data_IF_863115402241
#
_entry.id   IF_863115402241
#
_cell.length_a   1.000
_cell.length_b   1.000
_cell.length_c   1.000
_cell.angle_alpha   90.00
_cell.angle_beta   90.00
_cell.angle_gamma   90.00
#
_symmetry.space_group_name_H-M   'P 1'
#
loop_
_entity.id
_entity.type
_entity.pdbx_description
1 polymer ?
#
# COMPACT_ATOMS: atom_id res chain seq x y z
N UNK A 1 41.20 66.08 30.96
CA UNK A 1 39.29 65.65 31.46
C UNK A 1 38.99 64.81 30.17
N UNK A 2 38.46 63.73 30.91
CA UNK A 2 37.87 62.24 30.17
C UNK A 2 36.68 62.55 29.82
N UNK A 3 36.15 61.91 28.84
CA UNK A 3 34.72 61.95 28.09
C UNK A 3 34.91 60.70 27.49
N UNK A 4 34.51 59.74 27.93
CA UNK A 4 33.71 58.33 28.10
C UNK A 4 32.72 57.88 27.14
N UNK A 5 33.79 57.10 25.84
CA UNK A 5 32.89 56.96 24.80
C UNK A 5 31.88 55.17 25.53
N UNK A 6 30.55 55.75 25.53
CA UNK A 6 29.61 54.20 25.18
C UNK A 6 29.28 53.60 23.98
N UNK A 7 29.66 52.67 23.82
CA UNK A 7 29.82 51.62 22.37
C UNK A 7 27.76 51.76 22.46
N UNK A 8 27.07 51.82 21.30
CA UNK A 8 26.49 52.17 20.73
C UNK A 8 25.42 50.28 20.21
N UNK A 9 24.85 49.90 20.78
CA UNK A 9 24.82 48.54 20.55
C UNK A 9 23.27 48.49 19.44
N UNK A 10 23.86 48.01 17.87
CA UNK A 10 23.48 47.99 17.11
C UNK A 10 23.08 46.32 16.58
N UNK A 11 22.25 45.76 16.80
CA UNK A 11 21.82 44.96 15.96
C UNK A 11 22.88 43.32 15.03
N UNK A 12 22.25 42.27 15.51
CA UNK A 12 22.26 40.91 14.94
C UNK A 12 20.89 40.62 14.44
N UNK A 13 20.97 40.66 12.98
CA UNK A 13 19.73 40.44 12.87
C UNK A 13 19.91 38.73 12.24
N UNK A 14 21.17 38.46 12.25
CA UNK A 14 21.27 36.89 11.36
C UNK A 14 20.77 35.34 12.05
N UNK A 15 20.57 35.93 13.67
CA UNK A 15 20.43 34.41 13.82
C UNK A 15 18.84 34.30 14.33
N UNK A 16 17.90 35.27 13.94
CA UNK A 16 16.40 35.08 13.23
C UNK A 16 16.21 34.59 11.81
N UNK A 17 17.08 35.11 11.26
CA UNK A 17 16.69 34.48 9.66
C UNK A 17 17.21 33.16 9.74
N UNK A 18 18.81 32.25 10.43
CA UNK A 18 18.48 31.00 10.65
C UNK A 18 17.85 30.09 10.92
N UNK A 19 17.22 30.74 12.16
CA UNK A 19 15.98 29.75 13.14
C UNK A 19 15.13 30.13 12.17
N UNK A 20 14.38 31.04 11.51
CA UNK A 20 12.92 31.18 10.21
C UNK A 20 13.08 30.28 9.57
N UNK A 21 14.45 30.23 8.68
CA UNK A 21 14.74 29.10 7.89
C UNK A 21 14.91 28.00 8.33
N UNK A 22 15.49 27.31 9.86
CA UNK A 22 15.04 26.08 10.16
C UNK A 22 13.65 25.83 10.53
N UNK A 23 12.84 26.71 11.13
CA UNK A 23 11.52 26.77 11.68
C UNK A 23 10.68 26.45 9.92
N UNK A 24 11.17 27.23 9.08
CA UNK A 24 10.06 27.29 7.74
C UNK A 24 10.66 25.70 6.94
N UNK A 25 11.56 25.10 6.98
CA UNK A 25 11.92 23.64 6.65
C UNK A 25 11.39 22.67 7.56
N UNK A 26 11.49 23.13 9.27
CA UNK A 26 10.58 21.84 9.78
C UNK A 26 9.02 21.70 9.73
N UNK A 27 8.71 23.17 9.26
CA UNK A 27 7.30 23.23 8.56
C UNK A 27 6.91 22.49 7.30
N UNK A 28 7.63 22.16 6.64
CA UNK A 28 7.46 21.95 5.19
C UNK A 28 7.80 20.12 5.72
N UNK A 29 8.43 19.72 6.52
CA UNK A 29 8.38 18.46 6.67
C UNK A 29 6.93 18.34 7.93
N UNK A 30 5.86 18.91 7.48
CA UNK A 30 4.80 18.66 8.43
C UNK A 30 3.99 18.24 6.87
N UNK A 31 3.76 17.16 7.55
CA UNK A 31 2.71 16.03 6.66
C UNK A 31 3.48 15.71 5.19
N UNK A 32 4.30 14.34 5.34
CA UNK A 32 4.59 13.30 4.23
C UNK A 32 3.09 13.09 3.70
N UNK A 33 2.92 12.83 2.38
CA UNK A 33 1.43 12.39 1.82
C UNK A 33 1.56 10.89 2.63
N UNK A 34 2.06 10.23 2.94
CA UNK A 34 1.98 9.07 3.30
C UNK A 34 1.09 8.79 4.43
N UNK A 35 1.87 9.66 5.38
CA UNK A 35 1.16 10.47 7.13
C UNK A 35 -0.33 10.61 6.90
N UNK A 36 -0.69 11.27 5.60
CA UNK A 36 -1.91 11.95 5.60
C UNK A 36 -2.44 10.56 4.92
N UNK A 37 -1.90 9.80 4.37
CA UNK A 37 -2.89 8.57 3.90
C UNK A 37 -3.53 7.73 4.79
N UNK A 38 -2.06 7.90 5.89
CA UNK A 38 -2.30 6.60 7.58
C UNK A 38 -2.98 7.19 8.10
N UNK A 39 -3.32 8.88 8.49
CA UNK A 39 -3.97 9.27 9.59
C UNK A 39 -5.96 8.95 8.72
N UNK A 40 -6.01 9.39 7.49
CA UNK A 40 -6.44 8.67 6.71
C UNK A 40 -7.52 7.11 6.79
N UNK A 41 -6.47 6.32 7.16
CA UNK A 41 -6.89 4.95 6.89
C UNK A 41 -7.84 4.92 8.69
N UNK A 42 -6.93 5.46 10.01
CA UNK A 42 -7.27 5.40 11.29
C UNK A 42 -8.71 6.26 11.08
N UNK A 43 -8.82 7.50 10.69
CA UNK A 43 -10.24 7.80 10.57
C UNK A 43 -11.63 7.06 9.68
N UNK A 44 -10.97 6.20 8.95
CA UNK A 44 -12.44 5.45 8.31
C UNK A 44 -12.37 4.14 9.36
N UNK A 45 -11.36 3.22 9.88
CA UNK A 45 -11.27 2.21 11.07
C UNK A 45 -12.29 2.69 11.93
N UNK A 46 -12.23 4.09 12.19
CA UNK A 46 -13.03 4.54 13.52
C UNK A 46 -14.53 4.99 13.34
N UNK A 47 -14.58 5.46 12.12
CA UNK A 47 -16.33 5.01 11.14
C UNK A 47 -16.68 3.92 11.10
N UNK A 48 -15.66 3.01 10.57
CA UNK A 48 -16.17 1.69 10.88
C UNK A 48 -16.68 0.98 11.76
N UNK A 49 -15.70 1.43 13.11
CA UNK A 49 -16.28 0.75 14.46
C UNK A 49 -17.73 1.40 14.97
N UNK A 50 -17.95 2.60 14.73
CA UNK A 50 -19.06 3.56 15.20
C UNK A 50 -20.37 2.94 14.60
N UNK A 51 -20.07 2.78 13.11
CA UNK A 51 -20.99 1.98 12.22
C UNK A 51 -21.36 0.70 12.60
N UNK A 52 -20.24 0.02 13.60
CA UNK A 52 -20.62 -1.06 13.47
C UNK A 52 -21.11 -1.23 15.28
N UNK A 53 -20.97 -0.30 15.99
CA UNK A 53 -21.74 -0.15 16.94
C UNK A 53 -23.46 0.06 17.15
N UNK A 54 -23.84 0.52 15.96
CA UNK A 54 -25.06 0.83 15.72
C UNK A 54 -25.76 -0.13 14.35
N UNK A 55 -26.19 -1.30 14.84
CA UNK A 55 -26.87 -2.43 13.83
C UNK A 55 -27.86 -1.67 13.64
N UNK A 56 -28.90 -1.45 12.55
CA UNK A 56 -30.32 -1.23 12.57
C UNK A 56 -31.05 -2.57 13.52
N UNK A 57 -31.84 -1.98 14.11
CA UNK A 57 -32.57 -2.66 14.47
C UNK A 57 -34.09 -2.98 13.45
N UNK A 58 -33.79 -4.28 12.55
CA UNK A 58 -34.94 -4.98 11.82
C UNK A 58 -35.70 -5.72 12.52
N UNK A 59 -36.67 -5.05 13.10
CA UNK A 59 -37.24 -6.09 14.40
C UNK A 59 -38.07 -7.16 13.07
N UNK A 60 -38.01 -8.50 13.22
CA UNK A 60 -39.37 -9.00 13.27
C UNK A 60 -39.10 -10.55 13.87
N UNK A 61 -39.84 -10.63 15.06
CA UNK A 61 -40.27 -11.41 16.14
C UNK A 61 -40.64 -13.34 15.30
N UNK A 62 -39.79 -14.01 15.83
CA UNK A 62 -40.40 -15.40 16.74
C UNK A 62 -41.59 -16.40 16.15
N UNK A 63 -41.28 -17.29 15.86
CA UNK A 63 -41.61 -18.77 16.56
C UNK A 63 -41.46 -19.91 15.71
N UNK A 64 -41.41 -20.98 15.83
CA UNK A 64 -41.28 -21.47 17.02
C UNK A 64 -40.70 -22.93 17.40
N UNK A 65 -39.92 -23.63 18.15
CA UNK A 65 -39.65 -25.39 18.39
C UNK A 65 -39.66 -26.35 17.92
N UNK A 66 -39.16 -26.94 17.47
CA UNK A 66 -39.22 -28.31 18.54
C UNK A 66 -37.91 -29.50 18.89
N UNK A 67 -37.16 -29.17 19.91
CA UNK A 67 -36.22 -30.76 20.57
C UNK A 67 -36.20 -31.73 19.74
N UNK A 68 -35.06 -32.19 19.81
CA UNK A 68 -34.45 -33.65 20.55
C UNK A 68 -33.48 -33.68 21.70
N UNK A 69 -33.81 -34.50 22.78
CA UNK A 69 -32.60 -34.52 23.73
C UNK A 69 -32.05 -35.58 23.10
N UNK A 70 -30.58 -35.78 23.99
CA UNK A 70 -29.63 -36.94 24.59
C UNK A 70 -28.53 -36.79 25.12
N UNK A 71 -27.92 -36.18 25.93
CA UNK A 71 -26.57 -36.95 26.31
C UNK A 71 -27.06 -37.51 28.22
N UNK A 72 -25.99 -38.50 28.45
CA UNK A 72 -24.91 -39.09 28.31
C UNK A 72 -24.72 -40.62 28.54
N UNK A 73 -23.86 -40.72 27.84
CA UNK A 73 -22.61 -41.91 29.03
C UNK A 73 -21.26 -42.00 28.92
N UNK A 74 -21.25 -41.40 30.29
CA UNK A 74 -19.69 -42.05 30.93
C UNK A 74 -18.67 -43.46 30.99
N UNK A 75 -17.97 -43.49 30.32
CA UNK A 75 -16.86 -44.52 30.90
C UNK A 75 -15.81 -44.05 30.43
N UNK A 76 -15.02 -44.13 31.81
CA UNK A 76 -13.54 -43.55 31.74
C UNK A 76 -12.53 -44.79 31.63
N UNK A 77 -11.88 -45.42 30.47
CA UNK A 77 -10.61 -46.43 30.62
C UNK A 77 -9.82 -45.43 29.42
N UNK A 78 -8.34 -45.42 30.42
CA UNK A 78 -7.11 -45.50 29.47
C UNK A 78 -6.54 -45.26 28.49
N UNK A 79 -5.41 -44.25 28.88
CA UNK A 79 -4.91 -43.62 27.70
C UNK A 79 -3.73 -44.78 27.66
N UNK A 80 -3.04 -44.79 26.82
CA UNK A 80 -1.93 -45.82 26.15
C UNK A 80 -0.96 -44.57 25.55
N UNK A 81 0.55 -44.19 25.83
CA UNK A 81 1.18 -43.31 25.12
C UNK A 81 1.01 -43.27 23.99
N UNK A 82 0.95 -42.56 22.65
CA UNK A 82 1.11 -42.90 21.64
C UNK A 82 1.94 -41.78 21.40
N UNK A 83 3.38 -42.05 20.91
CA UNK A 83 4.46 -40.91 20.23
C UNK A 83 4.04 -40.24 19.17
N UNK A 84 4.69 -38.82 19.38
CA UNK A 84 4.63 -37.85 18.56
C UNK A 84 4.69 -37.77 17.04
N UNK A 85 3.67 -37.47 16.08
CA UNK A 85 4.07 -37.42 14.82
C UNK A 85 4.79 -36.52 15.01
N UNK A 86 6.13 -36.22 14.49
CA UNK A 86 6.93 -35.46 14.00
C UNK A 86 6.51 -34.94 12.93
N UNK A 87 5.45 -33.66 12.90
CA UNK A 87 5.42 -33.03 12.27
C UNK A 87 6.30 -32.26 11.24
N UNK A 88 6.92 -33.09 10.38
CA UNK A 88 7.26 -32.61 9.27
C UNK A 88 6.43 -31.79 8.61
N UNK A 89 6.94 -30.21 8.88
CA UNK A 89 5.74 -29.23 7.71
C UNK A 89 6.72 -29.38 6.49
N UNK A 90 6.44 -30.50 5.50
CA UNK A 90 7.07 -30.48 4.15
C UNK A 90 6.61 -28.94 4.28
N UNK A 91 7.26 -28.29 3.11
CA UNK A 91 6.97 -26.74 3.27
C UNK A 91 6.09 -27.18 1.25
N UNK A 92 5.05 -26.35 1.62
CA UNK A 92 4.43 -26.57 0.10
C UNK A 92 4.81 -26.17 -1.25
N UNK A 93 5.41 -27.05 -1.84
CA UNK A 93 6.18 -26.62 -2.93
C UNK A 93 5.17 -25.55 -3.71
N UNK A 94 5.30 -23.99 -3.88
CA UNK A 94 4.53 -23.46 -4.51
C UNK A 94 4.70 -23.27 -6.24
N UNK A 95 3.29 -23.99 -6.50
CA UNK A 95 3.13 -24.38 -8.21
C UNK A 95 3.79 -23.15 -8.50
N UNK A 96 4.35 -23.40 -9.75
CA UNK A 96 5.16 -22.46 -10.72
C UNK A 96 3.79 -21.55 -11.25
N UNK A 97 3.78 -20.66 -11.20
CA UNK A 97 2.41 -19.60 -11.34
C UNK A 97 2.99 -19.14 -12.53
N UNK A 98 2.20 -19.20 -13.96
CA UNK A 98 1.73 -18.17 -14.97
C UNK A 98 2.40 -16.81 -15.19
N UNK A 99 2.62 -16.50 -15.73
CA UNK A 99 3.10 -14.84 -15.86
C UNK A 99 2.85 -14.16 -17.16
N UNK A 100 2.34 -13.07 -16.87
CA UNK A 100 0.84 -12.23 -18.16
C UNK A 100 1.97 -11.36 -18.84
N UNK A 101 3.12 -11.16 -18.26
CA UNK A 101 3.61 -9.56 -18.64
C UNK A 101 2.82 -8.55 -17.64
N UNK A 102 2.90 -8.61 -16.30
CA UNK A 102 2.32 -7.59 -15.41
C UNK A 102 3.40 -7.10 -14.96
N UNK A 103 4.06 -5.94 -14.39
CA UNK A 103 5.03 -5.53 -14.24
C UNK A 103 5.14 -5.24 -12.96
N UNK A 104 4.19 -5.07 -12.11
CA UNK A 104 3.50 -5.30 -11.04
C UNK A 104 3.57 -6.50 -10.35
N UNK A 105 3.56 -7.78 -10.56
CA UNK A 105 3.69 -8.97 -10.75
C UNK A 105 4.80 -9.43 -11.05
N UNK A 106 5.37 -8.85 -11.77
CA UNK A 106 7.00 -9.33 -12.29
C UNK A 106 7.64 -9.98 -11.20
N UNK A 107 7.97 -9.16 -9.71
CA UNK A 107 8.78 -9.40 -8.42
C UNK A 107 8.67 -10.68 -7.84
N UNK A 108 7.26 -10.99 -8.06
CA UNK A 108 6.54 -11.88 -7.49
C UNK A 108 6.57 -13.46 -8.38
N UNK A 109 6.45 -12.82 -9.52
CA UNK A 109 7.02 -14.40 -10.20
C UNK A 109 8.53 -14.32 -10.69
N UNK A 110 9.20 -13.59 -10.53
CA UNK A 110 10.57 -13.84 -10.42
C UNK A 110 11.68 -14.18 -9.47
N UNK A 111 11.54 -14.30 -8.20
CA UNK A 111 11.47 -14.86 -6.87
C UNK A 111 11.19 -16.18 -6.62
N UNK A 112 9.86 -16.23 -7.88
CA UNK A 112 9.37 -17.83 -7.47
C UNK A 112 10.09 -18.83 -8.42
N UNK A 113 10.34 -18.46 -9.51
CA UNK A 113 10.75 -18.54 -11.10
C UNK A 113 12.51 -18.70 -10.29
N UNK A 114 13.00 -17.65 -9.83
CA UNK A 114 14.10 -18.38 -9.88
C UNK A 114 14.23 -19.28 -8.78
N UNK A 115 14.01 -19.29 -7.44
CA UNK A 115 13.86 -20.07 -6.42
C UNK A 115 13.78 -21.82 -6.53
N UNK A 116 12.87 -21.55 -7.77
CA UNK A 116 12.04 -23.52 -7.92
C UNK A 116 13.31 -23.74 -9.12
N UNK A 117 13.51 -22.79 -10.42
CA UNK A 117 14.11 -23.34 -11.63
C UNK A 117 15.10 -22.80 -12.01
N UNK A 118 15.11 -21.33 -11.95
CA UNK A 118 16.11 -20.29 -11.98
C UNK A 118 17.79 -20.31 -11.86
N UNK A 119 17.21 -20.37 -10.27
CA UNK A 119 18.90 -20.94 -9.58
C UNK A 119 19.00 -22.84 -9.72
N UNK A 120 18.72 -23.44 -9.53
CA UNK A 120 18.73 -24.91 -9.77
C UNK A 120 19.36 -25.18 -10.88
N UNK A 121 20.43 -26.79 -10.54
CA UNK A 121 21.01 -27.20 -11.18
C UNK A 121 20.12 -27.70 -12.68
N UNK A 122 19.31 -27.15 -13.06
CA UNK A 122 18.92 -27.72 -14.75
C UNK A 122 19.47 -26.99 -15.92
N UNK A 123 19.96 -27.95 -16.89
CA UNK A 123 20.16 -27.29 -18.06
C UNK A 123 19.17 -26.57 -18.93
N UNK A 124 20.15 -25.70 -19.73
CA UNK A 124 19.63 -24.00 -20.37
C UNK A 124 18.42 -24.38 -21.04
N UNK A 125 18.53 -25.73 -21.40
CA UNK A 125 17.27 -26.17 -22.54
C UNK A 125 16.14 -26.08 -21.62
N UNK A 126 16.07 -27.46 -20.53
CA UNK A 126 15.08 -27.61 -19.60
C UNK A 126 14.65 -25.99 -18.99
N UNK A 127 15.27 -25.32 -18.84
CA UNK A 127 15.08 -23.66 -18.31
C UNK A 127 14.38 -23.16 -19.23
N UNK A 128 14.48 -22.94 -20.33
CA UNK A 128 14.08 -22.60 -21.58
C UNK A 128 12.57 -22.77 -21.65
N UNK A 129 12.61 -24.30 -21.80
CA UNK A 129 11.66 -24.88 -22.20
C UNK A 129 10.25 -24.41 -20.90
N UNK A 130 10.84 -24.96 -19.55
CA UNK A 130 9.65 -24.71 -18.28
C UNK A 130 9.38 -22.85 -18.39
N UNK A 131 10.08 -22.35 -18.42
CA UNK A 131 10.41 -20.59 -18.78
C UNK A 131 9.20 -19.84 -19.51
N UNK A 132 9.40 -20.53 -21.19
CA UNK A 132 8.36 -20.71 -21.95
C UNK A 132 7.30 -20.57 -21.48
N UNK A 133 7.01 -21.96 -21.18
CA UNK A 133 5.51 -22.61 -20.67
C UNK A 133 4.89 -22.11 -19.77
N UNK A 134 5.82 -21.07 -19.11
CA UNK A 134 4.99 -20.12 -17.94
C UNK A 134 4.52 -18.76 -18.19
N UNK A 135 5.56 -18.48 -19.33
CA UNK A 135 4.69 -16.80 -19.71
C UNK A 135 3.67 -17.17 -20.89
N UNK A 136 2.40 -16.13 -21.06
CA UNK A 136 1.44 -15.91 -21.23
C UNK A 136 1.03 -14.14 -21.55
N UNK A 137 0.61 -14.34 -22.34
CA UNK A 137 -0.22 -13.32 -23.05
C UNK A 137 0.51 -12.39 -23.77
N UNK A 138 0.99 -10.86 -23.22
CA UNK A 138 2.26 -9.82 -23.28
C UNK A 138 3.64 -10.71 -23.16
N UNK A 139 3.82 -11.44 -22.05
CA UNK A 139 5.11 -11.73 -22.10
C UNK A 139 5.63 -12.82 -22.75
N UNK A 140 4.82 -13.50 -23.04
CA UNK A 140 4.94 -14.50 -24.43
C UNK A 140 5.15 -13.86 -25.62
N UNK A 141 4.60 -13.13 -25.53
CA UNK A 141 4.54 -12.23 -26.87
C UNK A 141 6.14 -11.32 -27.15
N UNK A 142 6.55 -11.41 -25.94
CA UNK A 142 7.54 -10.22 -25.88
C UNK A 142 9.10 -11.22 -26.13
N UNK A 143 8.92 -12.64 -26.11
CA UNK A 143 9.57 -13.89 -26.09
C UNK A 143 9.34 -14.86 -27.57
N UNK A 144 8.84 -14.19 -28.15
CA UNK A 144 7.95 -15.61 -29.37
C UNK A 144 8.61 -15.19 -30.39
N UNK A 145 9.72 -14.51 -30.96
CA UNK A 145 10.89 -14.63 -31.88
C UNK A 145 12.16 -15.28 -31.36
N UNK A 146 12.35 -16.31 -29.96
CA UNK A 146 13.13 -16.99 -29.71
C UNK A 146 12.67 -18.64 -29.52
N UNK A 147 13.72 -19.37 -30.11
CA UNK A 147 13.31 -20.94 -30.08
C UNK A 147 13.75 -21.39 -28.63
N UNK A 148 13.04 -22.29 -28.08
CA UNK A 148 13.30 -22.53 -26.72
C UNK A 148 14.83 -23.42 -26.82
N UNK A 149 15.93 -22.69 -27.06
CA UNK A 149 17.24 -23.24 -27.01
C UNK A 149 18.22 -23.13 -25.72
N UNK A 150 19.10 -24.21 -25.65
CA UNK A 150 20.48 -23.34 -24.25
C UNK A 150 21.02 -21.89 -24.37
N UNK A 151 21.03 -21.48 -26.04
CA UNK A 151 21.91 -20.09 -26.42
C UNK A 151 20.55 -18.99 -26.21
N UNK A 152 19.28 -19.35 -26.39
CA UNK A 152 18.65 -17.87 -26.61
C UNK A 152 17.87 -17.92 -24.92
N UNK A 153 17.87 -18.80 -23.91
CA UNK A 153 17.82 -19.07 -23.01
C UNK A 153 17.86 -17.67 -22.43
N UNK A 154 19.42 -17.19 -21.97
CA UNK A 154 19.77 -15.77 -21.79
C UNK A 154 18.81 -14.96 -22.27
N UNK A 155 18.67 -14.48 -23.58
CA UNK A 155 18.30 -13.66 -24.35
C UNK A 155 16.38 -13.63 -23.90
N UNK A 156 15.79 -14.69 -23.54
CA UNK A 156 14.84 -14.73 -23.19
C UNK A 156 14.66 -14.33 -22.15
N UNK A 157 15.18 -14.54 -20.72
CA UNK A 157 14.98 -14.24 -19.48
C UNK A 157 15.79 -12.46 -19.31
N UNK A 158 16.67 -12.17 -20.73
CA UNK A 158 17.12 -11.18 -20.16
C UNK A 158 15.96 -9.47 -20.96
N UNK A 159 14.82 -10.28 -21.85
CA UNK A 159 13.88 -9.81 -22.45
C UNK A 159 12.94 -9.02 -21.47
N UNK A 160 12.35 -10.26 -20.80
CA UNK A 160 11.37 -10.45 -20.10
C UNK A 160 11.83 -8.98 -18.51
N UNK A 161 13.03 -9.32 -17.93
CA UNK A 161 13.58 -8.59 -16.82
C UNK A 161 13.54 -7.23 -17.71
N UNK A 162 14.09 -6.69 -18.63
CA UNK A 162 14.05 -5.97 -19.42
C UNK A 162 12.89 -5.40 -19.33
N UNK A 163 11.83 -5.65 -20.07
CA UNK A 163 10.60 -5.19 -20.16
C UNK A 163 9.21 -4.93 -19.31
N UNK A 164 9.39 -5.71 -18.46
CA UNK A 164 8.94 -5.94 -16.75
C UNK A 164 9.20 -5.26 -15.98
N UNK A 165 10.43 -6.09 -15.51
CA UNK A 165 11.42 -5.97 -14.19
C UNK A 165 12.45 -4.40 -14.10
N UNK A 166 12.41 -3.88 -15.26
CA UNK A 166 13.42 -2.37 -14.72
C UNK A 166 11.96 -1.44 -14.57
N UNK A 167 12.47 -0.80 -13.13
CA UNK A 167 11.76 0.10 -12.25
C UNK A 167 11.21 1.20 -12.82
N UNK A 168 11.91 1.44 -14.75
CA UNK A 168 10.80 2.33 -15.11
C UNK A 168 9.48 1.69 -15.89
N UNK A 169 9.62 0.60 -15.85
CA UNK A 169 8.33 -0.08 -16.49
C UNK A 169 7.05 -0.37 -15.28
N UNK A 170 7.92 -1.00 -14.16
CA UNK A 170 6.57 -0.64 -12.67
C UNK A 170 6.47 0.47 -12.17
N UNK A 171 7.17 1.66 -12.28
CA UNK A 171 6.51 3.56 -12.24
C UNK A 171 5.46 3.56 -13.15
N UNK A 172 6.02 3.13 -14.68
CA UNK A 172 4.91 3.42 -15.63
C UNK A 172 3.82 2.55 -15.39
N UNK A 173 3.85 1.47 -14.56
CA UNK A 173 2.08 0.63 -14.64
C UNK A 173 1.82 1.29 -13.15
N UNK A 174 2.41 1.71 -12.31
CA UNK A 174 1.86 1.99 -10.88
C UNK A 174 1.08 3.46 -11.60
N UNK A 175 1.99 4.55 -11.88
CA UNK A 175 1.39 5.76 -12.60
C UNK A 175 -0.08 5.48 -13.55
N UNK A 176 0.02 4.02 -14.26
CA UNK A 176 -1.39 4.10 -15.09
C UNK A 176 -2.20 3.23 -14.16
N UNK A 177 -2.01 2.53 -13.47
CA UNK A 177 -2.92 2.05 -12.43
C UNK A 177 -3.53 3.64 -11.77
N UNK A 178 -3.11 4.34 -11.31
CA UNK A 178 -3.35 5.74 -10.46
C UNK A 178 -4.43 6.20 -11.35
N UNK A 179 -3.81 6.54 -12.51
CA UNK A 179 -4.45 7.27 -13.40
C UNK A 179 -6.04 6.44 -13.84
N UNK A 180 -6.05 5.40 -13.74
CA UNK A 180 -7.31 4.59 -14.00
C UNK A 180 -7.94 4.34 -12.86
N UNK A 181 -7.93 4.85 -11.54
CA UNK A 181 -8.64 4.34 -10.38
C UNK A 181 -9.80 5.09 -10.84
N UNK A 182 -10.54 4.68 -10.85
CA UNK A 182 -11.50 5.36 -10.64
C UNK A 182 -11.85 6.42 -9.34
N UNK A 183 -13.06 7.90 -9.40
CA UNK A 183 -13.54 8.18 -8.31
C UNK A 183 -13.99 7.65 -7.14
N UNK A 184 -13.56 7.48 -5.90
CA UNK A 184 -14.40 6.79 -5.19
C UNK A 184 -15.86 7.34 -4.97
N UNK A 185 -16.75 6.48 -4.44
CA UNK A 185 -18.17 7.52 -3.91
C UNK A 185 -18.20 7.90 -2.04
N UNK A 186 -19.08 8.27 -1.53
CA UNK A 186 -19.05 8.36 -0.30
C UNK A 186 -19.60 7.39 0.32
N UNK A 187 -19.64 6.21 0.08
CA UNK A 187 -19.53 4.57 1.15
C UNK A 187 -18.43 4.65 1.60
N UNK A 188 -18.45 4.37 2.52
CA UNK A 188 -17.09 3.92 3.82
C UNK A 188 -16.35 3.00 2.75
N UNK A 189 -16.99 1.99 2.73
CA UNK A 189 -16.29 0.84 1.77
C UNK A 189 -15.62 0.91 0.91
N UNK A 190 -15.78 1.69 -0.18
CA UNK A 190 -15.23 2.58 -1.59
C UNK A 190 -13.79 3.35 -1.34
N UNK A 191 -14.23 3.98 0.15
CA UNK A 191 -13.08 4.91 0.59
C UNK A 191 -12.08 4.05 1.51
N UNK A 192 -12.35 3.51 2.05
CA UNK A 192 -11.55 2.16 2.53
C UNK A 192 -10.84 1.55 1.57
N UNK A 193 -11.64 1.04 0.44
CA UNK A 193 -10.93 0.29 -0.60
C UNK A 193 -10.16 1.11 -1.62
N UNK A 194 -10.28 2.55 -2.13
CA UNK A 194 -9.26 3.17 -2.79
C UNK A 194 -8.64 3.93 -2.20
N UNK A 195 -8.35 4.33 -0.34
CA UNK A 195 -7.53 4.53 0.33
C UNK A 195 -6.47 3.49 0.41
N UNK A 196 -6.98 1.93 0.24
CA UNK A 196 -5.64 0.99 0.55
C UNK A 196 -4.47 0.88 -0.98
N UNK A 197 -5.77 0.94 -2.07
CA UNK A 197 -5.30 0.92 -3.61
C UNK A 197 -3.53 2.62 -3.15
N UNK A 198 -4.35 3.20 -3.16
CA UNK A 198 -3.97 4.99 -3.48
C UNK A 198 -2.12 4.56 -2.01
N UNK A 199 -2.62 4.30 -0.89
CA UNK A 199 -1.41 3.87 0.07
C UNK A 199 -0.10 2.64 -0.43
N UNK A 200 -1.04 1.43 -1.26
CA UNK A 200 0.27 0.84 -1.85
C UNK A 200 0.52 1.21 -2.91
N UNK A 201 0.23 2.08 -3.79
CA UNK A 201 0.60 3.12 -4.97
C UNK A 201 1.63 3.59 -4.63
N UNK A 202 1.31 4.67 -3.71
CA UNK A 202 2.19 5.78 -3.14
C UNK A 202 3.33 4.94 -2.31
N UNK A 203 2.99 3.94 -1.69
CA UNK A 203 4.19 3.28 -1.10
C UNK A 203 5.05 2.84 -2.31
N UNK A 204 4.81 2.15 -2.90
CA UNK A 204 5.57 1.54 -4.16
C UNK A 204 6.51 2.40 -4.98
N UNK A 205 5.62 3.58 -5.33
CA UNK A 205 6.46 4.76 -5.93
C UNK A 205 7.40 5.35 -5.12
N UNK A 206 7.42 5.46 -3.77
CA UNK A 206 8.70 5.92 -2.82
C UNK A 206 9.73 4.68 -2.64
N UNK A 207 9.24 3.68 -3.04
CA UNK A 207 10.25 2.29 -2.75
C UNK A 207 11.28 3.00 -4.37
N UNK A 208 11.10 3.18 -4.89
CA UNK A 208 11.52 3.34 -6.55
C UNK A 208 11.69 4.98 -6.58
N UNK A 209 11.78 5.45 -5.14
CA UNK A 209 12.60 6.65 -5.59
C UNK A 209 11.65 8.06 -6.67
N UNK A 210 10.02 7.79 -6.84
CA UNK A 210 9.28 8.96 -7.27
C UNK A 210 9.32 9.73 -5.81
N UNK A 211 8.83 11.08 -6.20
CA UNK A 211 8.77 12.39 -5.30
C UNK A 211 7.10 12.03 -5.52
N UNK A 212 6.30 11.57 -4.16
CA UNK A 212 5.11 11.59 -4.10
C UNK A 212 4.43 12.82 -4.12
N UNK A 213 5.15 13.72 -3.13
CA UNK A 213 4.60 15.03 -2.93
C UNK A 213 4.70 16.09 -4.62
N UNK A 214 5.20 15.51 -5.47
CA UNK A 214 5.08 15.90 -6.14
C UNK A 214 3.37 16.52 -7.19
N UNK A 215 3.40 17.94 -7.41
CA UNK A 215 1.98 18.60 -7.15
C UNK A 215 0.94 17.76 -8.55
N UNK A 216 1.84 17.46 -9.40
CA UNK A 216 0.64 16.46 -10.08
C UNK A 216 0.55 15.14 -9.48
N UNK A 217 0.71 14.18 -8.83
CA UNK A 217 0.85 12.93 -8.07
C UNK A 217 -0.21 13.90 -7.62
N UNK A 218 -0.07 14.43 -6.04
CA UNK A 218 -1.07 14.81 -5.52
C UNK A 218 -2.17 15.71 -6.31
N UNK A 219 -2.31 15.86 -7.08
CA UNK A 219 -3.82 16.39 -7.83
C UNK A 219 -3.86 15.39 -8.61
N UNK A 220 -3.44 14.16 -9.08
CA UNK A 220 -4.27 13.05 -9.62
C UNK A 220 -4.91 12.04 -7.94
N UNK A 221 -4.26 11.95 -7.27
CA UNK A 221 -4.72 11.59 -5.98
C UNK A 221 -6.12 12.13 -5.30
N UNK A 222 -5.84 13.32 -5.18
CA UNK A 222 -7.10 14.61 -4.29
C UNK A 222 -8.31 14.44 -5.81
N UNK A 223 -7.88 14.02 -7.00
CA UNK A 223 -9.07 13.75 -7.46
C UNK A 223 -9.92 12.00 -7.81
N UNK A 224 -9.33 11.45 -6.80
CA UNK A 224 -9.57 10.58 -6.80
C UNK A 224 -10.84 9.83 -5.58
N UNK A 225 -10.85 11.24 -4.78
CA UNK A 225 -11.58 11.32 -3.61
C UNK A 225 -12.87 12.12 -3.74
N UNK A 226 -14.02 12.03 -3.10
CA UNK A 226 -15.19 12.81 -3.30
C UNK A 226 -14.71 14.42 -3.06
N UNK A 227 -15.99 14.84 -3.94
CA UNK A 227 -15.77 16.36 -3.58
C UNK A 227 -15.50 17.06 -2.28
N UNK A 228 -16.48 16.35 -2.00
CA UNK A 228 -17.04 16.97 -0.04
C UNK A 228 -15.23 16.68 0.62
N UNK A 229 -15.00 15.30 0.92
CA UNK A 229 -13.57 15.68 1.34
C UNK A 229 -12.84 16.09 1.01
N UNK A 230 -12.42 16.56 -0.27
CA UNK A 230 -11.53 17.08 -1.05
C UNK A 230 -11.76 18.86 -0.50
N UNK A 231 -12.48 18.55 0.08
CA UNK A 231 -13.12 20.51 0.52
C UNK A 231 -12.88 20.77 1.67
N UNK A 232 -13.08 19.41 2.86
CA UNK A 232 -12.34 19.81 4.03
C UNK A 232 -11.26 19.50 4.23
N UNK A 233 -10.85 18.90 3.48
CA UNK A 233 -8.90 18.57 2.93
C UNK A 233 -8.41 19.91 3.02
N UNK A 234 -9.01 20.70 1.84
CA UNK A 234 -8.28 21.99 1.33
C UNK A 234 -8.45 23.12 2.46
N UNK A 235 -9.55 22.84 3.25
CA UNK A 235 -9.93 23.83 4.27
C UNK A 235 -8.88 23.68 5.14
N UNK A 236 -8.84 22.46 5.91
CA UNK A 236 -7.80 22.18 6.85
C UNK A 236 -6.60 22.33 6.66
N UNK A 237 -5.97 22.35 5.38
CA UNK A 237 -4.85 22.78 4.54
C UNK A 237 -4.11 24.28 4.95
N UNK A 238 -5.27 24.75 4.68
CA UNK A 238 -5.14 26.56 4.36
C UNK A 238 -5.46 26.70 5.96
N UNK A 239 -6.49 26.50 7.15
CA UNK A 239 -5.88 26.72 8.17
C UNK A 239 -4.99 26.30 9.09
N UNK A 240 -4.33 25.17 8.53
CA UNK A 240 -2.69 24.77 9.06
C UNK A 240 -1.82 25.87 8.64
N UNK A 241 -2.23 26.26 7.59
CA UNK A 241 -0.97 27.20 6.95
C UNK A 241 -1.42 28.20 7.18
N UNK A 242 -1.99 28.60 7.65
CA UNK A 242 -2.78 30.07 8.36
C UNK A 242 -2.57 30.14 9.60
N UNK A 243 -2.44 29.68 10.48
CA UNK A 243 -1.97 29.20 12.39
C UNK A 243 -3.68 29.71 12.86
N UNK A 244 -4.60 29.40 12.16
CA UNK A 244 -5.81 29.70 13.21
C UNK A 244 -6.52 28.35 13.77
N UNK A 245 -6.55 28.46 15.01
CA UNK A 245 -7.31 27.51 16.04
C UNK A 245 -8.48 27.32 15.65
N UNK A 246 -9.21 26.19 15.41
CA UNK A 246 -10.68 26.31 14.93
C UNK A 246 -11.36 26.20 16.47
N UNK A 247 -11.84 27.36 16.30
CA UNK A 247 -13.02 27.48 17.60
C UNK A 247 -14.50 26.40 17.33
N UNK A 248 -14.64 25.69 18.00
CA UNK A 248 -15.48 24.79 18.18
C UNK A 248 -16.83 25.59 18.42
N UNK A 249 -17.55 26.06 17.36
CA UNK A 249 -19.23 26.44 17.45
C UNK A 249 -19.73 25.15 18.23
N UNK A 250 -19.69 25.85 19.93
CA UNK A 250 -20.63 25.48 20.26
C UNK A 250 -22.40 25.40 19.88
N UNK A 251 -22.80 24.64 19.51
CA UNK A 251 -24.25 24.59 19.19
C UNK A 251 -25.08 24.75 20.44
N UNK A 252 -25.84 26.06 20.39
CA UNK A 252 -26.10 26.69 21.41
C UNK A 252 -27.76 26.39 21.48
N UNK A 253 -27.68 25.23 22.43
CA UNK A 253 -28.84 24.48 22.76
C UNK A 253 -29.81 25.63 22.83
N UNK A 254 -31.56 25.53 22.34
CA UNK A 254 -32.25 26.45 22.66
C UNK A 254 -33.56 26.00 21.61
#
# INVERSE_FOLDING_TARGET
MALRNCPHDRFRPRRRARHLRQEHHRRTADDNFLDVLNRGQEAIDLISSIVSEFPEDDGSDRHSTVDVESNPDADAAAYPIASRPSSVVTPLKPTLREFHGDPLRYQEFWQLWSSQVGDKPYDNITKAQTFLGLLKGPALRAVEGYSPTAENYKHMVFTIQRRFGNPAAIKRALHAELHRLPRSSNRTSDLRHTHEILERITRQLAELGEDINHPQVEAIITSKWPHEFVSDLLRRKELSRNGTPLRCAKKSTT
#
